data_IF_739598852694
#
_entry.id   IF_739598852694
#
_cell.length_a   1.000
_cell.length_b   1.000
_cell.length_c   1.000
_cell.angle_alpha   90.00
_cell.angle_beta   90.00
_cell.angle_gamma   90.00
#
_symmetry.space_group_name_H-M   'P 1'
#
loop_
_entity.id
_entity.type
_entity.pdbx_description
1 polymer ?
#
# COMPACT_ATOMS: atom_id res chain seq x y z
N UNK A 1 1.98 22.76 36.98
CA UNK A 1 0.95 21.86 37.10
C UNK A 1 -0.52 22.50 37.93
N UNK A 2 -1.34 22.10 37.76
CA UNK A 2 -2.69 22.57 38.79
C UNK A 2 -2.21 21.66 40.01
N UNK A 3 -2.08 21.60 41.41
CA UNK A 3 -2.54 21.37 42.50
C UNK A 3 -3.05 19.68 42.73
N UNK A 4 -4.28 20.19 41.06
CA UNK A 4 -5.21 18.90 41.03
C UNK A 4 -4.29 17.33 40.05
N UNK A 5 -3.18 18.40 39.26
CA UNK A 5 -2.95 17.54 37.91
C UNK A 5 -1.81 16.90 38.74
N UNK A 6 -1.26 17.21 39.61
CA UNK A 6 0.27 16.43 40.74
C UNK A 6 -0.96 15.85 41.52
N UNK A 7 -1.71 16.34 41.81
CA UNK A 7 -2.35 14.81 42.96
C UNK A 7 -2.89 13.69 41.64
N UNK A 8 -3.62 13.89 40.69
CA UNK A 8 -3.80 13.23 39.79
C UNK A 8 -2.70 11.92 39.24
N UNK A 9 -1.26 12.42 38.69
CA UNK A 9 -0.02 11.72 38.58
C UNK A 9 -0.03 11.05 39.85
N UNK A 10 0.50 11.55 41.54
CA UNK A 10 0.50 10.80 42.25
C UNK A 10 -0.29 9.79 42.50
N UNK A 11 -1.50 9.61 42.23
CA UNK A 11 -2.55 8.51 42.73
C UNK A 11 -2.45 7.70 41.64
N UNK A 12 -1.78 8.24 39.73
CA UNK A 12 -1.98 6.85 39.09
C UNK A 12 -0.42 6.05 39.46
N UNK A 13 0.68 6.72 40.32
CA UNK A 13 1.63 5.74 40.62
C UNK A 13 1.73 4.86 42.03
N UNK A 14 0.21 4.98 42.41
CA UNK A 14 0.07 4.34 43.89
C UNK A 14 -0.71 2.84 43.54
N UNK A 15 -0.84 3.62 41.84
CA UNK A 15 -1.89 2.43 40.92
C UNK A 15 -1.61 1.51 39.82
N UNK A 16 0.15 1.09 39.96
CA UNK A 16 0.69 1.19 38.44
C UNK A 16 0.11 0.19 37.78
N UNK A 17 -0.42 -1.18 38.60
CA UNK A 17 -1.19 -1.92 37.49
C UNK A 17 -2.40 -1.73 36.75
N UNK A 18 -3.31 -1.13 37.55
CA UNK A 18 -4.71 -0.14 36.81
C UNK A 18 -4.20 0.29 35.75
N UNK A 19 -3.29 1.61 36.48
CA UNK A 19 -3.05 2.41 35.65
C UNK A 19 -2.18 1.68 34.38
N UNK A 20 -1.11 0.80 34.44
CA UNK A 20 -0.44 0.73 33.03
C UNK A 20 -1.83 -0.18 31.98
N UNK A 21 -2.52 -1.28 32.57
CA UNK A 21 -3.52 -1.92 32.10
C UNK A 21 -4.39 -1.08 30.97
N UNK A 22 -5.11 0.15 31.82
CA UNK A 22 -5.72 0.68 30.88
C UNK A 22 -4.72 2.01 29.90
N UNK A 23 -3.97 2.68 30.14
CA UNK A 23 -2.87 2.63 29.10
C UNK A 23 -2.89 2.04 27.98
N UNK A 24 -1.98 0.96 28.39
CA UNK A 24 -2.08 -0.37 27.28
C UNK A 24 -3.48 -0.31 26.47
N UNK A 25 -4.70 -0.61 27.03
CA UNK A 25 -5.48 -0.61 26.52
C UNK A 25 -6.40 0.40 25.60
N UNK A 26 -5.67 1.60 26.08
CA UNK A 26 -6.19 2.94 24.96
C UNK A 26 -4.82 2.94 23.83
N UNK A 27 -3.88 2.49 24.43
CA UNK A 27 -3.02 2.23 23.24
C UNK A 27 -2.58 1.32 21.88
N UNK A 28 -3.27 0.06 22.44
CA UNK A 28 -3.63 -0.89 21.68
C UNK A 28 -5.01 0.08 20.72
N UNK A 29 -5.72 0.43 21.16
CA UNK A 29 -6.94 0.96 20.35
C UNK A 29 -6.20 2.07 19.27
N UNK A 30 -5.29 2.61 19.70
CA UNK A 30 -4.73 3.77 18.96
C UNK A 30 -3.68 3.35 18.17
N UNK A 31 -3.00 2.25 18.77
CA UNK A 31 -2.01 1.63 17.49
C UNK A 31 -2.89 0.86 16.35
N UNK A 32 -4.27 0.42 16.30
CA UNK A 32 -5.07 -0.24 15.80
C UNK A 32 -5.79 0.75 14.65
N UNK A 33 -6.41 1.99 15.79
CA UNK A 33 -7.19 2.73 14.39
C UNK A 33 -6.11 3.66 13.75
N UNK A 34 -5.18 4.10 14.28
CA UNK A 34 -4.22 4.53 13.35
C UNK A 34 -3.61 3.62 12.40
N UNK A 35 -2.94 3.13 12.61
CA UNK A 35 -2.55 1.81 11.77
C UNK A 35 -3.39 1.35 10.71
N UNK A 36 -4.98 0.79 10.54
CA UNK A 36 -5.69 0.70 9.44
C UNK A 36 -5.99 2.47 9.06
N UNK A 37 -6.04 3.14 9.35
CA UNK A 37 -6.00 4.35 8.71
C UNK A 37 -4.92 4.84 7.72
N UNK A 38 -3.81 4.46 8.16
CA UNK A 38 -2.28 4.77 7.79
C UNK A 38 -2.25 3.64 6.80
N UNK A 39 -2.17 2.36 6.76
CA UNK A 39 -2.03 1.15 5.89
C UNK A 39 -3.19 1.56 4.64
N UNK A 40 -4.52 2.06 4.79
CA UNK A 40 -5.62 2.48 3.88
C UNK A 40 -5.04 3.30 2.78
N UNK A 41 -4.49 4.63 3.73
CA UNK A 41 -4.13 5.84 2.42
C UNK A 41 -2.92 5.53 1.74
N UNK A 42 -1.77 5.35 2.80
CA UNK A 42 -0.69 4.69 1.88
C UNK A 42 -1.07 3.61 0.81
N UNK A 43 -1.60 2.62 1.07
CA UNK A 43 -2.34 2.06 -0.04
C UNK A 43 -2.63 2.64 -1.47
N UNK A 44 -3.83 3.55 -0.87
CA UNK A 44 -4.29 4.55 -2.03
C UNK A 44 -3.42 5.19 -2.65
N UNK A 45 -2.51 5.50 -1.86
CA UNK A 45 -1.40 7.07 -2.54
C UNK A 45 -0.41 5.79 -3.26
N UNK A 46 0.27 5.08 -3.00
CA UNK A 46 1.04 4.06 -3.96
C UNK A 46 0.28 3.90 -4.68
N UNK A 47 -0.81 3.38 -5.12
CA UNK A 47 -1.67 2.87 -6.43
C UNK A 47 -1.55 4.06 -7.09
N UNK A 48 -1.86 5.41 -6.66
CA UNK A 48 -2.22 6.37 -7.29
C UNK A 48 -1.36 6.98 -8.02
N UNK A 49 -0.01 6.73 -6.99
CA UNK A 49 1.56 7.00 -8.15
C UNK A 49 1.81 6.15 -8.58
N UNK A 50 1.49 5.04 -9.28
CA UNK A 50 2.22 3.99 -9.62
C UNK A 50 2.07 4.17 -11.37
N UNK A 51 1.26 5.11 -11.75
CA UNK A 51 1.16 5.09 -13.37
C UNK A 51 0.41 7.02 -13.57
N UNK A 52 0.91 7.68 -14.02
CA UNK A 52 1.09 9.06 -13.99
C UNK A 52 1.70 9.72 -15.67
N UNK A 53 0.83 10.31 -15.86
CA UNK A 53 0.49 10.91 -17.58
C UNK A 53 -0.10 10.43 -18.43
N UNK A 54 -0.32 9.15 -17.80
CA UNK A 54 -1.08 8.00 -19.08
C UNK A 54 -2.43 8.54 -19.52
N UNK A 55 -3.24 8.65 -20.34
CA UNK A 55 -4.30 9.22 -20.81
C UNK A 55 -5.01 7.90 -20.46
N UNK A 56 -4.86 6.35 -21.83
CA UNK A 56 -5.45 5.64 -21.67
C UNK A 56 -4.74 4.27 -21.93
N UNK A 57 -4.92 3.21 -21.37
CA UNK A 57 -4.68 1.91 -21.39
C UNK A 57 -5.05 0.68 -22.14
N UNK A 58 -4.75 0.60 -22.73
CA UNK A 58 -5.76 0.00 -24.09
C UNK A 58 -4.85 -1.84 -24.26
N UNK A 59 -6.09 -3.19 -23.70
CA UNK A 59 -5.54 -4.58 -23.94
C UNK A 59 -6.94 -5.02 -24.84
N UNK A 60 -7.01 -6.30 -24.91
CA UNK A 60 -8.16 -6.97 -25.30
C UNK A 60 -9.03 -7.02 -24.55
N UNK A 61 -10.32 -6.95 -24.80
CA UNK A 61 -11.18 -7.18 -24.26
C UNK A 61 -11.47 -7.61 -22.80
N UNK A 62 -11.33 -6.83 -21.53
CA UNK A 62 -11.74 -7.43 -20.20
C UNK A 62 -12.30 -6.27 -19.30
N UNK A 63 -12.25 -6.81 -18.01
CA UNK A 63 -13.00 -5.79 -17.12
C UNK A 63 -11.94 -4.58 -16.76
N UNK A 64 -12.26 -2.92 -16.95
CA UNK A 64 -11.55 -2.59 -16.80
C UNK A 64 -10.07 -2.42 -15.61
N UNK A 65 -10.83 -3.11 -14.24
CA UNK A 65 -9.61 -3.16 -13.07
C UNK A 65 -9.00 -4.75 -13.77
N UNK A 66 -9.42 -5.48 -14.37
CA UNK A 66 -8.25 -6.53 -14.60
C UNK A 66 -7.30 -6.09 -15.51
N UNK A 67 -7.69 -5.36 -16.44
CA UNK A 67 -6.65 -4.29 -17.75
C UNK A 67 -5.82 -3.66 -16.79
N UNK A 68 -6.09 -2.91 -15.98
CA UNK A 68 -5.38 -2.13 -14.73
C UNK A 68 -4.37 -2.87 -14.27
N UNK A 69 -4.98 -3.78 -13.87
CA UNK A 69 -4.08 -4.87 -12.66
C UNK A 69 -2.98 -5.57 -13.20
N UNK A 70 -3.20 -6.15 -14.26
CA UNK A 70 -1.99 -6.94 -15.12
C UNK A 70 -1.12 -5.81 -15.65
N UNK A 71 -1.59 -4.67 -16.29
CA UNK A 71 -0.97 -4.33 -17.54
C UNK A 71 0.26 -3.18 -16.56
N UNK A 72 -0.49 -2.50 -15.62
CA UNK A 72 0.27 -1.78 -14.41
C UNK A 72 1.02 -2.40 -13.13
N UNK A 73 0.12 -3.12 -12.53
CA UNK A 73 0.43 -3.57 -11.20
C UNK A 73 0.69 -5.08 -11.29
N UNK A 74 1.16 -5.61 -12.70
CA UNK A 74 1.68 -6.64 -12.77
C UNK A 74 1.29 -7.88 -12.13
N UNK A 75 -0.18 -7.96 -11.55
CA UNK A 75 -0.80 -8.71 -10.80
C UNK A 75 -1.73 -9.71 -11.71
N UNK A 76 -1.94 -10.76 -11.71
CA UNK A 76 -2.60 -11.48 -12.78
C UNK A 76 -2.35 -11.69 -13.71
N UNK A 77 -3.24 -12.19 -14.55
CA UNK A 77 -2.93 -12.32 -16.59
C UNK A 77 -4.07 -11.67 -17.36
N UNK A 78 -3.84 -11.29 -19.00
CA UNK A 78 -4.28 -11.22 -19.83
C UNK A 78 -4.89 -12.13 -19.85
N UNK A 79 -6.11 -11.71 -20.76
CA UNK A 79 -7.25 -13.14 -21.19
C UNK A 79 -7.47 -13.23 -22.52
N UNK A 80 -6.62 -12.19 -23.05
CA UNK A 80 -6.44 -12.02 -24.31
C UNK A 80 -5.08 -11.09 -24.61
N UNK A 81 -4.12 -11.30 -25.75
CA UNK A 81 -3.41 -10.31 -26.40
C UNK A 81 -4.20 -9.26 -27.41
N UNK A 82 -3.21 -8.50 -28.05
CA UNK A 82 -3.61 -7.85 -29.08
C UNK A 82 -3.07 -7.91 -29.99
N UNK A 83 -3.26 -7.63 -31.61
CA UNK A 83 -2.26 -8.16 -32.65
C UNK A 83 -1.80 -6.68 -32.74
N UNK A 84 -0.27 -7.58 -33.11
CA UNK A 84 1.07 -5.72 -33.47
C UNK A 84 0.23 -4.63 -34.57
N UNK A 85 -0.33 -5.37 -35.39
CA UNK A 85 -0.96 -4.33 -36.16
C UNK A 85 -2.28 -3.22 -35.94
N UNK A 86 -2.90 -4.09 -34.89
CA UNK A 86 -3.70 -2.98 -34.04
C UNK A 86 -3.18 -2.05 -33.19
N UNK A 87 -2.16 -2.48 -32.38
CA UNK A 87 -0.89 -1.81 -32.04
C UNK A 87 -0.75 -0.86 -32.80
N UNK A 88 -0.38 -1.00 -34.20
CA UNK A 88 0.72 0.15 -35.26
C UNK A 88 -0.57 1.06 -35.36
N UNK A 89 -1.53 0.31 -35.64
CA UNK A 89 -3.05 1.14 -36.26
C UNK A 89 -2.95 2.46 -35.03
N UNK A 90 -3.08 1.92 -33.78
CA UNK A 90 -3.51 2.75 -33.03
C UNK A 90 -2.41 3.85 -32.51
N UNK A 91 -1.07 3.27 -32.04
CA UNK A 91 0.34 3.60 -32.03
C UNK A 91 0.30 4.93 -32.84
N UNK A 92 0.16 4.60 -34.21
CA UNK A 92 0.24 5.85 -35.10
C UNK A 92 -0.71 7.02 -35.34
N UNK A 93 -2.04 6.72 -34.56
CA UNK A 93 -3.51 7.35 -34.60
C UNK A 93 -3.03 8.99 -34.40
N UNK A 94 -3.43 10.09 -35.06
CA UNK A 94 -3.35 11.30 -35.01
C UNK A 94 -3.64 11.80 -33.62
N UNK A 95 -4.52 11.54 -32.59
CA UNK A 95 -4.71 11.66 -31.82
C UNK A 95 -3.64 11.09 -30.47
N UNK A 96 -2.90 10.20 -30.77
CA UNK A 96 -1.49 9.80 -30.40
C UNK A 96 -0.40 10.59 -30.18
N UNK A 97 0.30 10.62 -28.86
CA UNK A 97 1.52 11.41 -29.10
C UNK A 97 2.46 10.55 -28.49
N UNK A 98 2.41 9.40 -27.99
CA UNK A 98 3.38 8.36 -27.70
C UNK A 98 2.58 7.31 -27.14
N UNK A 99 2.93 5.66 -27.65
CA UNK A 99 2.78 4.81 -27.39
C UNK A 99 3.72 3.56 -26.65
N UNK A 100 3.57 3.00 -24.81
CA UNK A 100 4.44 2.15 -24.87
C UNK A 100 3.74 0.79 -24.91
N UNK A 101 4.42 -0.18 -25.76
CA UNK A 101 3.98 -1.65 -25.88
C UNK A 101 4.24 -2.27 -24.74
N UNK A 102 3.38 -3.18 -24.89
CA UNK A 102 3.41 -4.24 -22.81
C UNK A 102 3.62 -5.46 -23.51
N UNK A 103 4.80 -6.45 -23.37
CA UNK A 103 4.37 -7.88 -23.55
C UNK A 103 4.34 -8.70 -22.07
N UNK A 104 3.57 -9.45 -21.44
CA UNK A 104 3.98 -9.86 -20.20
C UNK A 104 3.47 -11.72 -20.41
N UNK A 105 4.50 -12.55 -19.64
CA UNK A 105 3.95 -14.10 -20.16
C UNK A 105 5.60 -14.54 -19.37
N UNK A 106 6.10 -14.15 -19.43
CA UNK A 106 7.34 -14.48 -18.67
C UNK A 106 8.08 -14.19 -17.27
N UNK A 107 8.77 -15.19 -16.42
CA UNK A 107 9.37 -14.48 -15.46
C UNK A 107 10.72 -14.62 -15.00
N UNK A 108 11.74 -14.34 -14.24
CA UNK A 108 13.03 -14.35 -14.14
C UNK A 108 12.81 -14.52 -12.14
N UNK A 109 13.00 -15.79 -11.73
CA UNK A 109 12.88 -16.17 -10.48
C UNK A 109 12.39 -15.55 -9.73
N UNK A 110 10.59 -15.44 -10.13
CA UNK A 110 9.52 -14.97 -9.39
C UNK A 110 9.18 -13.87 -10.12
N UNK A 111 9.84 -13.19 -10.51
CA UNK A 111 9.72 -11.38 -10.78
C UNK A 111 9.25 -11.78 -12.44
N UNK A 112 8.38 -10.83 -13.01
CA UNK A 112 8.29 -10.45 -14.23
C UNK A 112 8.75 -10.25 -14.93
N UNK A 113 8.81 -10.45 -15.98
CA UNK A 113 9.70 -10.54 -17.46
C UNK A 113 8.53 -9.32 -17.90
N UNK A 114 8.68 -7.90 -18.63
CA UNK A 114 8.08 -7.19 -19.35
C UNK A 114 9.18 -7.19 -20.54
N UNK A 115 8.51 -7.46 -21.99
CA UNK A 115 8.55 -6.68 -23.15
C UNK A 115 8.53 -5.40 -23.17
N UNK A 116 9.14 -4.75 -23.96
CA UNK A 116 8.60 -3.01 -23.93
C UNK A 116 9.75 -2.57 -25.17
N UNK A 117 9.68 -1.43 -25.66
CA UNK A 117 10.77 -0.98 -26.26
C UNK A 117 11.24 0.92 -25.32
N UNK A 118 12.08 1.26 -26.48
CA UNK A 118 12.46 2.61 -25.70
C UNK A 118 11.64 3.55 -25.30
N UNK A 119 10.58 3.66 -25.79
CA UNK A 119 9.48 4.99 -24.89
C UNK A 119 8.45 4.22 -23.76
N UNK A 120 9.48 3.42 -23.20
CA UNK A 120 8.88 3.08 -22.08
C UNK A 120 9.79 3.92 -21.40
N UNK A 121 11.35 3.66 -21.30
CA UNK A 121 11.97 4.50 -20.49
C UNK A 121 12.32 6.38 -20.60
N UNK A 122 11.48 6.50 -21.70
CA UNK A 122 11.52 7.82 -22.13
C UNK A 122 10.03 8.62 -21.94
N UNK A 123 8.86 8.12 -21.78
CA UNK A 123 7.49 7.85 -21.54
C UNK A 123 7.04 8.12 -20.21
N UNK A 124 6.95 6.76 -19.63
CA UNK A 124 6.87 6.14 -18.14
C UNK A 124 6.92 7.08 -17.50
N UNK A 125 6.05 7.81 -16.52
CA UNK A 125 6.49 8.47 -15.53
C UNK A 125 5.06 7.87 -14.33
N UNK A 126 5.96 8.04 -13.26
CA UNK A 126 5.15 7.55 -11.68
C UNK A 126 5.30 9.04 -10.74
N UNK A 127 4.62 8.48 -9.54
CA UNK A 127 4.63 9.49 -8.93
C UNK A 127 4.01 11.25 -9.25
N UNK A 128 4.47 12.08 -9.14
CA UNK A 128 4.20 13.55 -9.44
C UNK A 128 4.55 13.77 -11.15
N UNK A 129 4.56 12.94 -12.04
CA UNK A 129 5.26 12.87 -13.37
C UNK A 129 6.82 12.54 -13.30
N UNK A 130 7.45 11.92 -12.42
CA UNK A 130 8.70 11.88 -12.40
C UNK A 130 9.09 10.86 -13.19
N UNK A 131 10.28 10.81 -14.55
CA UNK A 131 10.77 9.62 -14.98
C UNK A 131 11.44 9.16 -14.99
N UNK A 132 11.33 7.70 -15.33
CA UNK A 132 12.30 6.84 -14.86
C UNK A 132 14.06 7.04 -14.89
N UNK A 133 14.98 6.57 -13.93
CA UNK A 133 16.34 7.27 -14.00
C UNK A 133 16.93 5.14 -13.72
N UNK A 134 17.83 5.82 -14.22
CA UNK A 134 19.17 4.38 -13.81
C UNK A 134 19.80 4.85 -12.45
N UNK A 135 19.95 4.08 -11.93
CA UNK A 135 21.04 3.77 -10.74
C UNK A 135 22.64 3.49 -11.69
N UNK A 136 22.24 2.29 -12.49
CA UNK A 136 23.43 2.07 -12.94
C UNK A 136 23.32 1.57 -14.39
N UNK A 137 24.58 2.03 -15.29
CA UNK A 137 23.91 1.68 -16.87
C UNK A 137 22.86 2.70 -17.91
N UNK A 138 22.60 1.66 -18.39
CA UNK A 138 21.80 2.39 -19.42
C UNK A 138 20.83 1.40 -19.71
N UNK A 139 19.60 1.97 -21.41
CA UNK A 139 18.48 1.54 -21.31
C UNK A 139 19.55 0.05 -22.39
N UNK A 140 18.33 -1.07 -22.81
CA UNK A 140 18.89 -2.09 -23.71
C UNK A 140 18.72 -1.39 -24.75
N UNK A 141 19.81 -2.40 -25.85
CA UNK A 141 19.74 -1.75 -26.74
C UNK A 141 19.73 -3.40 -27.90
N UNK A 142 20.48 -4.39 -27.49
CA UNK A 142 20.86 -5.24 -27.89
C UNK A 142 19.69 -6.27 -28.07
N UNK A 143 19.61 -7.57 -28.49
CA UNK A 143 18.44 -8.49 -28.31
C UNK A 143 18.49 -9.38 -27.29
N UNK A 144 19.69 -9.46 -26.47
CA UNK A 144 19.88 -10.51 -25.55
C UNK A 144 19.95 -9.39 -24.48
N UNK A 145 19.78 -8.37 -24.00
CA UNK A 145 19.94 -7.23 -22.94
C UNK A 145 19.06 -6.97 -22.28
N UNK A 146 18.95 -6.67 -20.82
CA UNK A 146 17.88 -6.43 -19.78
C UNK A 146 18.20 -5.50 -19.07
N UNK A 147 17.37 -4.56 -18.55
CA UNK A 147 17.44 -3.91 -17.72
C UNK A 147 16.41 -3.92 -16.63
N UNK A 148 17.33 -4.39 -15.20
CA UNK A 148 16.62 -4.40 -13.45
C UNK A 148 15.54 -3.37 -13.32
N UNK A 149 14.38 -3.62 -12.44
CA UNK A 149 14.23 -2.51 -11.52
C UNK A 149 14.93 -2.61 -10.18
N UNK A 150 15.00 -1.65 -9.21
CA UNK A 150 15.72 -1.68 -8.26
C UNK A 150 16.06 -3.35 -7.31
N UNK A 151 14.51 -3.49 -6.81
CA UNK A 151 13.82 -4.52 -5.80
C UNK A 151 14.63 -5.97 -6.70
N UNK A 152 14.80 -6.22 -7.97
CA UNK A 152 15.29 -6.93 -8.17
C UNK A 152 16.70 -7.21 -8.57
N UNK A 153 17.61 -6.39 -8.74
CA UNK A 153 19.21 -6.48 -8.31
C UNK A 153 19.18 -6.36 -6.97
N UNK A 154 18.56 -5.74 -6.37
CA UNK A 154 18.87 -5.72 -5.04
C UNK A 154 18.40 -7.35 -4.40
N UNK A 155 17.67 -7.83 -4.50
CA UNK A 155 16.92 -9.26 -3.44
C UNK A 155 17.97 -10.49 -4.23
N UNK A 156 18.64 -10.57 -5.42
CA UNK A 156 19.07 -11.55 -6.16
C UNK A 156 20.39 -10.99 -6.26
N UNK A 157 20.97 -9.97 -5.75
CA UNK A 157 22.39 -9.44 -5.84
C UNK A 157 23.26 -9.50 -7.16
N UNK A 158 22.19 -8.35 -8.29
CA UNK A 158 22.69 -8.40 -9.85
C UNK A 158 23.09 -7.18 -9.78
N UNK A 159 24.22 -7.02 -10.63
CA UNK A 159 25.04 -5.80 -11.23
C UNK A 159 25.20 -5.75 -12.67
N UNK A 160 25.42 -4.34 -12.96
CA UNK A 160 25.65 -4.17 -14.03
C UNK A 160 26.39 -5.46 -14.82
N UNK A 161 26.14 -6.26 -16.38
CA UNK A 161 27.35 -7.38 -16.53
C UNK A 161 26.46 -8.33 -15.80
N UNK A 162 25.78 -8.38 -15.01
CA UNK A 162 25.22 -10.22 -14.50
C UNK A 162 24.72 -11.01 -15.64
N UNK A 163 24.37 -12.24 -15.70
CA UNK A 163 23.71 -12.71 -16.55
C UNK A 163 22.31 -13.17 -16.12
N UNK A 164 21.34 -13.55 -16.56
CA UNK A 164 20.03 -13.97 -16.13
C UNK A 164 19.46 -14.52 -17.12
N UNK A 165 18.63 -15.62 -16.68
CA UNK A 165 18.00 -16.52 -17.83
C UNK A 165 15.94 -16.50 -17.30
N UNK A 166 15.10 -16.43 -18.34
CA UNK A 166 14.21 -16.20 -18.33
C UNK A 166 13.23 -17.72 -18.73
N UNK A 167 12.25 -17.70 -18.11
CA UNK A 167 11.48 -18.93 -17.57
C UNK A 167 10.32 -18.38 -18.44
N UNK A 168 9.59 -19.27 -18.99
CA UNK A 168 7.97 -19.19 -18.90
C UNK A 168 7.28 -19.28 -17.76
N UNK A 169 5.83 -18.30 -17.60
CA UNK A 169 4.98 -18.70 -16.48
C UNK A 169 5.71 -18.14 -14.93
N UNK A 170 4.80 -18.10 -14.11
CA UNK A 170 5.45 -17.40 -12.68
C UNK A 170 6.23 -18.88 -11.61
N UNK A 171 5.76 -19.84 -12.16
CA UNK A 171 6.65 -21.03 -11.48
C UNK A 171 8.16 -21.53 -12.25
N UNK A 172 8.79 -21.73 -11.36
CA UNK A 172 9.97 -21.83 -11.42
C UNK A 172 10.14 -23.66 -11.68
N UNK A 173 9.50 -23.84 -12.61
CA UNK A 173 8.97 -25.63 -12.92
C UNK A 173 10.42 -25.75 -14.26
N UNK A 174 11.58 -26.61 -13.89
CA UNK A 174 12.28 -26.62 -15.14
C UNK A 174 12.10 -26.96 -16.74
N UNK A 175 10.97 -27.42 -16.66
CA UNK A 175 11.02 -27.93 -18.09
C UNK A 175 10.39 -26.34 -19.42
N UNK A 176 10.85 -25.40 -18.65
CA UNK A 176 10.42 -23.95 -19.52
C UNK A 176 11.19 -22.96 -19.44
N UNK A 177 12.44 -23.20 -18.87
CA UNK A 177 13.58 -22.55 -19.08
C UNK A 177 14.57 -22.31 -20.24
N UNK A 178 15.17 -20.75 -20.54
CA UNK A 178 15.38 -20.61 -21.58
C UNK A 178 17.43 -21.07 -21.34
N UNK A 179 17.41 -22.11 -20.58
CA UNK A 179 19.38 -21.76 -20.46
C UNK A 179 20.15 -21.64 -21.25
N UNK A 180 19.90 -21.71 -22.49
CA UNK A 180 20.81 -21.35 -24.10
C UNK A 180 20.97 -20.11 -24.31
N UNK A 181 19.64 -19.32 -23.64
CA UNK A 181 19.69 -17.65 -24.30
C UNK A 181 19.69 -16.76 -22.99
N UNK A 182 21.32 -16.70 -22.54
CA UNK A 182 20.86 -15.80 -21.29
C UNK A 182 21.21 -14.58 -21.82
N UNK A 183 20.65 -12.74 -21.22
CA UNK A 183 20.59 -12.08 -20.96
C UNK A 183 21.68 -11.14 -20.56
N UNK A 184 21.76 -10.32 -20.41
CA UNK A 184 23.37 -9.78 -20.01
C UNK A 184 22.45 -8.42 -19.65
N UNK A 185 22.36 -8.15 -18.23
CA UNK A 185 22.37 -7.27 -17.59
C UNK A 185 23.15 -5.79 -17.63
N UNK A 186 22.30 -4.73 -18.18
CA UNK A 186 23.14 -3.72 -19.01
C UNK A 186 22.82 -2.22 -18.01
N UNK A 187 21.55 -2.60 -16.98
CA UNK A 187 20.84 -1.01 -16.45
C UNK A 187 20.00 -1.93 -15.52
N UNK A 188 20.53 -0.69 -14.46
CA UNK A 188 19.44 -0.76 -13.37
C UNK A 188 18.77 0.20 -12.74
N UNK A 189 17.30 0.53 -12.62
CA UNK A 189 16.52 1.38 -12.70
C UNK A 189 16.81 1.90 -11.41
N UNK A 190 17.03 3.36 -10.92
CA UNK A 190 16.51 3.79 -9.41
C UNK A 190 15.56 3.32 -9.03
N UNK A 191 15.21 3.29 -7.33
CA UNK A 191 13.90 2.98 -6.83
C UNK A 191 12.76 3.81 -7.00
N UNK A 192 12.00 3.18 -7.50
CA UNK A 192 10.48 4.35 -7.85
C UNK A 192 9.16 3.85 -7.00
N UNK A 193 9.36 3.08 -6.09
CA UNK A 193 8.13 3.01 -5.04
C UNK A 193 6.78 1.72 -5.65
N UNK A 194 7.04 1.46 -6.90
CA UNK A 194 6.32 1.01 -7.80
C UNK A 194 6.23 -0.26 -8.46
N UNK A 195 5.78 -1.28 -9.09
CA UNK A 195 5.79 -2.37 -9.59
C UNK A 195 6.96 -2.72 -10.64
N UNK A 196 7.39 -1.48 -11.06
CA UNK A 196 8.62 -1.07 -12.10
C UNK A 196 9.49 -1.37 -11.43
N UNK A 197 9.95 -1.39 -9.73
CA UNK A 197 11.13 -2.04 -9.21
C UNK A 197 10.93 -3.14 -9.42
N UNK A 198 9.85 -4.38 -8.67
CA UNK A 198 9.78 -5.53 -8.86
C UNK A 198 9.19 -6.23 -10.71
N UNK A 199 10.10 -5.39 -11.87
CA UNK A 199 10.11 -5.79 -13.38
C UNK A 199 11.40 -5.85 -14.06
N UNK A 200 11.74 -7.37 -14.40
CA UNK A 200 12.87 -7.28 -15.42
C UNK A 200 12.37 -6.71 -16.81
N UNK A 201 12.77 -5.86 -17.35
CA UNK A 201 13.11 -5.44 -18.25
C UNK A 201 13.44 -5.48 -19.77
N UNK A 202 12.80 -5.98 -20.82
CA UNK A 202 13.50 -6.67 -21.98
C UNK A 202 12.80 -6.06 -23.51
N UNK A 203 13.40 -6.30 -24.86
CA UNK A 203 13.03 -5.36 -25.69
C UNK A 203 11.81 -6.79 -25.99
N UNK A 204 10.74 -6.55 -26.89
CA UNK A 204 9.91 -6.55 -27.29
C UNK A 204 10.40 -8.14 -28.53
N UNK A 205 11.31 -7.74 -29.22
CA UNK A 205 12.12 -8.55 -30.14
C UNK A 205 12.51 -9.95 -29.62
N UNK A 206 13.43 -9.41 -28.57
CA UNK A 206 13.52 -10.78 -27.25
C UNK A 206 12.88 -11.41 -26.48
N UNK A 207 11.54 -10.96 -26.54
CA UNK A 207 10.35 -11.98 -26.48
C UNK A 207 10.03 -12.79 -27.20
N UNK A 208 9.90 -12.60 -28.90
CA UNK A 208 9.77 -13.30 -29.64
C UNK A 208 10.63 -13.89 -30.02
N UNK A 209 12.42 -13.65 -29.49
CA UNK A 209 13.43 -14.41 -30.16
C UNK A 209 13.59 -15.80 -28.91
N UNK A 210 13.30 -15.45 -28.02
CA UNK A 210 12.77 -16.29 -27.10
C UNK A 210 11.72 -17.77 -27.20
N UNK A 211 10.87 -17.36 -27.99
CA UNK A 211 9.57 -18.43 -28.26
C UNK A 211 9.95 -19.11 -29.62
N UNK A 212 11.27 -18.84 -30.45
CA UNK A 212 11.88 -19.31 -31.42
C UNK A 212 11.28 -21.37 -30.70
N UNK A 213 10.95 -22.09 -31.79
CA UNK A 213 10.94 -23.56 -31.57
C UNK A 213 10.15 -23.99 -30.38
N UNK A 214 9.42 -22.85 -29.79
CA UNK A 214 7.94 -22.82 -28.96
C UNK A 214 6.86 -22.85 -29.32
N UNK A 215 6.51 -22.49 -30.33
CA UNK A 215 5.32 -21.95 -31.10
C UNK A 215 3.69 -23.21 -30.53
N UNK A 216 4.38 -24.45 -30.32
CA UNK A 216 3.35 -25.09 -29.94
C UNK A 216 3.12 -25.53 -28.84
N UNK A 217 3.66 -24.45 -27.32
CA UNK A 217 3.67 -25.02 -26.45
C UNK A 217 4.21 -26.06 -25.91
N UNK A 218 5.28 -26.73 -26.06
CA UNK A 218 6.16 -27.35 -26.44
C UNK A 218 7.86 -27.25 -27.69
N UNK A 219 8.70 -27.51 -26.81
CA UNK A 219 9.98 -27.42 -27.44
C UNK A 219 10.08 -28.39 -28.92
N UNK A 220 9.97 -27.56 -29.99
CA UNK A 220 10.24 -28.62 -31.02
C UNK A 220 11.50 -28.28 -31.82
N UNK A 221 12.18 -28.92 -32.06
CA UNK A 221 13.66 -28.72 -33.12
C UNK A 221 15.00 -28.53 -32.14
N UNK A 222 16.28 -28.20 -33.25
CA UNK A 222 17.25 -28.15 -32.07
C UNK A 222 17.09 -26.67 -31.72
N UNK A 223 18.32 -26.43 -30.46
CA UNK A 223 17.91 -25.43 -29.55
C UNK A 223 18.99 -24.21 -30.16
N UNK A 224 18.25 -22.85 -30.92
CA UNK A 224 18.86 -22.00 -31.25
C UNK A 224 20.38 -21.04 -30.43
N UNK A 225 21.05 -21.25 -31.07
CA UNK A 225 22.45 -20.61 -30.37
C UNK A 225 22.06 -19.04 -30.12
N UNK A 226 22.61 -17.85 -29.59
CA UNK A 226 22.07 -16.60 -28.72
C UNK A 226 22.50 -15.58 -30.19
N UNK A 227 23.62 -16.65 -31.05
CA UNK A 227 24.47 -15.61 -32.00
C UNK A 227 23.46 -16.22 -33.35
N UNK A 228 22.92 -17.20 -33.49
CA UNK A 228 21.85 -17.41 -34.43
C UNK A 228 20.74 -16.51 -34.53
N UNK A 229 20.41 -15.73 -33.54
CA UNK A 229 19.55 -15.17 -33.52
C UNK A 229 19.59 -13.79 -33.46
N UNK A 230 20.85 -13.00 -33.62
CA UNK A 230 21.33 -11.88 -33.19
C UNK A 230 21.57 -11.38 -34.89
N UNK A 231 21.77 -11.95 -36.04
CA UNK A 231 21.21 -11.57 -36.95
C UNK A 231 20.17 -11.35 -37.54
N UNK A 232 18.76 -11.99 -37.17
CA UNK A 232 17.30 -12.04 -37.72
C UNK A 232 16.45 -10.90 -36.72
N UNK A 233 15.38 -10.55 -37.64
CA UNK A 233 14.54 -9.20 -37.67
C UNK A 233 13.49 -10.03 -36.85
N UNK A 234 13.41 -9.81 -35.69
CA UNK A 234 12.12 -10.43 -35.05
C UNK A 234 11.16 -8.81 -34.82
N UNK A 235 9.89 -9.02 -35.42
CA UNK A 235 9.12 -8.81 -35.29
C UNK A 235 7.54 -9.06 -34.43
N UNK A 236 7.22 -8.65 -33.51
CA UNK A 236 6.57 -8.42 -32.55
C UNK A 236 5.04 -9.53 -33.29
N UNK A 237 4.92 -10.07 -32.35
CA UNK A 237 3.42 -10.30 -33.21
C UNK A 237 2.02 -10.29 -32.88
N UNK A 238 2.53 -10.29 -31.53
CA UNK A 238 1.19 -9.56 -30.52
C UNK A 238 1.98 -9.01 -29.22
N UNK A 239 1.20 -8.23 -28.62
CA UNK A 239 1.11 -7.35 -27.12
C UNK A 239 0.41 -7.87 -26.19
N UNK A 240 0.45 -7.93 -24.84
CA UNK A 240 -0.50 -7.96 -23.80
C UNK A 240 -0.89 -6.41 -23.70
N UNK A 241 -0.87 -5.71 -23.73
CA UNK A 241 -1.29 -4.23 -23.50
C UNK A 241 -0.33 -2.84 -24.42
N UNK A 242 -1.04 -2.10 -24.34
CA UNK A 242 -0.36 -0.46 -24.66
C UNK A 242 -0.59 0.78 -23.52
N UNK A 243 0.41 1.20 -22.92
CA UNK A 243 0.10 2.18 -22.47
C UNK A 243 -0.25 3.62 -23.51
N UNK A 244 -0.95 4.65 -23.45
CA UNK A 244 -1.00 5.55 -24.43
C UNK A 244 -1.09 7.13 -23.96
N UNK A 245 -0.58 8.28 -24.37
CA UNK A 245 -0.38 9.07 -24.18
C UNK A 245 -0.55 9.94 -25.21
N UNK A 246 -1.69 11.47 -24.99
CA UNK A 246 -2.30 11.52 -25.83
C UNK A 246 -1.82 13.29 -26.17
N UNK A 247 -1.96 13.78 -27.26
CA UNK A 247 -1.44 15.53 -27.39
C UNK A 247 -2.92 15.93 -27.19
N UNK A 248 -3.68 15.99 -26.51
CA UNK A 248 -5.01 16.46 -25.96
C UNK A 248 -6.15 15.84 -25.48
N UNK A 249 -6.25 15.62 -24.26
CA UNK A 249 -6.88 15.26 -23.27
C UNK A 249 -8.67 15.30 -23.36
N UNK A 250 -8.76 16.59 -24.31
CA UNK A 250 -10.15 16.22 -24.97
C UNK A 250 -10.79 15.10 -26.29
N UNK A 251 -9.71 14.75 -26.57
CA UNK A 251 -9.81 13.59 -27.97
C UNK A 251 -9.84 12.15 -27.08
N UNK A 252 -9.91 12.39 -25.35
CA UNK A 252 -9.70 10.58 -24.81
C UNK A 252 -10.83 10.19 -24.72
N UNK A 253 -12.32 10.74 -24.81
CA UNK A 253 -13.08 9.89 -24.55
C UNK A 253 -13.97 9.40 -26.37
N UNK A 254 -13.68 10.27 -27.04
CA UNK A 254 -13.22 9.73 -28.54
C UNK A 254 -12.55 8.58 -29.30
N UNK A 255 -11.49 9.06 -28.88
CA UNK A 255 -10.93 7.64 -29.21
C UNK A 255 -10.68 6.49 -28.51
N UNK A 256 -11.53 6.64 -26.75
CA UNK A 256 -11.47 5.55 -25.92
C UNK A 256 -12.82 4.73 -26.58
N UNK A 257 -13.89 5.68 -27.23
CA UNK A 257 -15.13 4.78 -27.84
C UNK A 257 -15.19 4.16 -29.25
N UNK A 258 -13.93 4.60 -30.06
CA UNK A 258 -13.05 4.08 -31.33
C UNK A 258 -12.56 2.95 -31.05
N UNK A 259 -11.80 2.90 -30.06
CA UNK A 259 -11.12 1.35 -29.31
C UNK A 259 -11.95 0.44 -29.22
N UNK A 260 -12.91 0.85 -28.22
CA UNK A 260 -13.97 -0.25 -27.35
C UNK A 260 -15.04 -0.88 -28.34
N UNK A 261 -15.45 -0.25 -29.75
CA UNK A 261 -15.83 -0.50 -31.06
C UNK A 261 -15.30 -0.88 -32.28
N UNK A 262 -13.77 -0.91 -32.23
CA UNK A 262 -12.51 -1.59 -32.97
C UNK A 262 -13.73 -3.13 -33.53
N UNK A 263 -13.92 -3.05 -34.99
CA UNK A 263 -14.76 -3.97 -35.47
C UNK A 263 -13.61 -5.18 -35.87
N UNK A 264 -12.21 -4.72 -36.20
CA UNK A 264 -11.33 -5.81 -36.69
C UNK A 264 -11.30 -6.78 -35.31
N UNK A 265 -10.77 -6.57 -33.80
CA UNK A 265 -10.91 -7.22 -33.11
C UNK A 265 -10.80 -6.41 -31.56
N UNK A 266 -11.55 -7.35 -30.96
CA UNK A 266 -12.26 -7.28 -29.20
C UNK A 266 -11.17 -6.57 -28.43
N UNK A 267 -11.27 -5.35 -28.85
CA UNK A 267 -10.00 -4.30 -28.09
C UNK A 267 -10.66 -3.40 -26.42
N UNK A 268 -10.29 -3.30 -25.69
CA UNK A 268 -10.64 -2.51 -24.45
C UNK A 268 -9.71 -1.30 -23.88
N UNK A 269 -10.31 0.06 -24.09
CA UNK A 269 -9.46 1.13 -23.58
C UNK A 269 -9.95 1.87 -22.44
N UNK A 270 -9.09 1.79 -21.21
CA UNK A 270 -8.99 2.61 -20.05
C UNK A 270 -8.72 3.62 -19.41
N UNK A 271 -9.48 4.48 -18.60
CA UNK A 271 -8.76 5.52 -18.05
C UNK A 271 -8.13 5.22 -17.14
N UNK A 272 -6.40 5.16 -16.63
CA UNK A 272 -5.83 4.94 -15.87
C UNK A 272 -6.98 5.36 -14.09
N UNK A 273 -7.27 6.46 -14.69
CA UNK A 273 -7.99 7.30 -13.16
C UNK A 273 -9.36 6.75 -12.59
N UNK A 274 -10.11 6.16 -13.69
CA UNK A 274 -11.38 5.84 -13.47
C UNK A 274 -11.83 4.09 -13.44
N UNK A 275 -10.11 3.42 -13.60
CA UNK A 275 -10.46 2.40 -13.27
C UNK A 275 -9.76 1.92 -11.91
N UNK A 276 -8.76 3.28 -11.46
CA UNK A 276 -8.46 3.10 -10.17
C UNK A 276 -9.69 3.21 -8.94
N UNK A 277 -10.37 4.04 -9.61
CA UNK A 277 -11.43 4.67 -8.72
C UNK A 277 -12.53 3.52 -8.41
N UNK A 278 -12.96 3.01 -9.69
CA UNK A 278 -13.64 1.53 -9.69
C UNK A 278 -13.03 0.13 -8.74
N UNK A 279 -11.90 -0.02 -8.67
CA UNK A 279 -11.23 -0.62 -7.87
C UNK A 279 -11.03 -0.27 -6.36
N UNK A 280 -11.38 1.05 -6.42
CA UNK A 280 -11.09 1.27 -4.72
C UNK A 280 -12.98 1.37 -4.41
N UNK A 281 -13.79 1.29 -5.16
CA UNK A 281 -15.27 1.31 -4.87
C UNK A 281 -15.44 -0.32 -4.66
N UNK A 282 -14.52 -0.59 -5.06
CA UNK A 282 -14.68 -2.74 -4.84
C UNK A 282 -13.90 -3.04 -3.13
N UNK A 283 -12.61 -2.03 -2.77
CA UNK A 283 -12.46 -2.13 -2.09
C UNK A 283 -13.09 -1.59 -0.53
N UNK A 284 -13.72 -0.96 -0.76
CA UNK A 284 -14.32 0.06 0.11
C UNK A 284 -15.25 -0.44 1.08
N UNK A 285 -15.89 -1.48 0.80
CA UNK A 285 -16.66 -2.44 1.43
C UNK A 285 -15.79 -3.30 2.50
N UNK A 286 -14.47 -3.27 2.60
CA UNK A 286 -13.31 -4.34 3.46
C UNK A 286 -12.80 -2.97 3.94
N UNK A 287 -12.92 -1.67 3.41
CA UNK A 287 -12.34 -0.99 4.63
C UNK A 287 -13.08 -0.15 5.37
N UNK A 288 -14.55 -0.33 5.13
CA UNK A 288 -15.38 0.28 6.17
C UNK A 288 -15.56 -1.00 7.27
N UNK A 289 -15.15 -2.06 7.05
CA UNK A 289 -15.84 -3.57 8.14
C UNK A 289 -14.05 -3.17 8.69
N UNK A 290 -13.26 -2.97 8.38
CA UNK A 290 -11.70 -2.42 9.25
C UNK A 290 -11.86 -1.69 9.71
N UNK A 291 -12.48 -0.29 9.36
CA UNK A 291 -12.88 0.87 10.07
C UNK A 291 -13.61 0.74 11.80
N UNK A 292 -15.09 0.14 11.10
CA UNK A 292 -15.81 -0.56 12.10
C UNK A 292 -15.33 -1.47 13.01
N UNK A 293 -14.81 -2.35 12.91
CA UNK A 293 -13.49 -2.86 13.49
C UNK A 293 -12.57 -2.06 14.70
N UNK A 294 -11.70 -1.16 13.83
CA UNK A 294 -11.33 -0.05 14.47
C UNK A 294 -12.09 0.61 15.67
N UNK A 295 -13.12 0.83 15.39
CA UNK A 295 -14.19 1.90 15.93
C UNK A 295 -14.77 0.56 17.44
N UNK A 296 -15.38 -0.32 17.26
CA UNK A 296 -15.21 -1.58 18.13
C UNK A 296 -14.43 -1.59 19.25
N UNK A 297 -12.67 -1.59 19.05
CA UNK A 297 -12.11 -1.82 19.72
C UNK A 297 -11.75 -0.43 20.40
N UNK A 298 -11.97 0.32 20.24
CA UNK A 298 -11.90 1.80 20.92
C UNK A 298 -12.84 1.65 22.02
N UNK A 299 -14.26 1.44 21.70
CA UNK A 299 -15.22 1.23 22.82
C UNK A 299 -14.66 0.40 23.29
N UNK A 300 -14.36 -0.80 23.08
CA UNK A 300 -14.06 -1.62 24.40
C UNK A 300 -12.19 -1.30 25.05
N UNK A 301 -11.58 -0.54 24.66
CA UNK A 301 -10.78 0.02 25.57
C UNK A 301 -11.04 1.05 25.90
N UNK A 302 -12.19 2.11 25.88
CA UNK A 302 -13.07 3.22 26.67
C UNK A 302 -13.74 2.37 27.49
N UNK A 303 -14.10 1.53 27.26
CA UNK A 303 -15.21 0.30 28.21
C UNK A 303 -14.20 -0.05 29.53
N UNK A 304 -13.22 -0.82 28.76
CA UNK A 304 -11.99 -1.55 29.87
C UNK A 304 -11.44 -0.43 30.56
N UNK A 305 -11.21 1.24 30.44
CA UNK A 305 -10.99 2.19 31.34
C UNK A 305 -11.76 2.97 31.90
N UNK A 306 -13.37 2.74 31.53
CA UNK A 306 -14.30 2.95 32.78
C UNK A 306 -14.79 1.75 33.73
N UNK A 307 -14.19 0.28 33.50
CA UNK A 307 -14.57 -0.77 34.61
C UNK A 307 -13.25 -0.03 35.43
N UNK A 308 -12.17 -0.13 34.79
CA UNK A 308 -11.01 -0.01 35.91
C UNK A 308 -10.69 1.65 36.96
N UNK A 309 -11.85 2.79 36.26
CA UNK A 309 -11.83 3.91 36.67
C UNK A 309 -13.17 3.62 38.37
N UNK A 310 -14.49 2.65 37.45
CA UNK A 310 -15.12 2.55 38.55
C UNK A 310 -14.43 1.83 39.77
N UNK A 311 -13.44 0.29 39.19
CA UNK A 311 -12.71 -0.21 40.19
C UNK A 311 -12.39 0.37 41.76
N UNK A 312 -11.26 1.25 40.66
CA UNK A 312 -10.41 2.69 41.71
C UNK A 312 -11.06 3.27 41.92
N UNK A 313 -12.70 3.62 42.20
CA UNK A 313 -13.11 4.80 42.99
C UNK A 313 -13.77 3.77 43.85
N UNK A 314 -14.08 2.32 43.94
CA UNK A 314 -14.65 1.80 44.76
C UNK A 314 -13.64 1.71 45.72
N UNK A 315 -12.00 1.44 45.75
CA UNK A 315 -11.27 1.09 46.89
C UNK A 315 -10.73 2.36 47.14
N UNK A 316 -10.85 3.67 46.53
CA UNK A 316 -10.41 4.64 46.86
C UNK A 316 -11.87 5.64 47.78
N UNK A 317 -12.58 4.62 48.27
CA UNK A 317 -13.77 5.50 49.00
C UNK A 317 -13.44 6.30 50.20
N UNK A 318 -12.75 5.29 50.68
CA UNK A 318 -12.29 6.14 52.35
C UNK A 318 -11.36 7.64 51.90
N UNK A 319 -10.50 7.62 51.02
CA UNK A 319 -9.49 8.43 50.59
C UNK A 319 -10.04 9.88 50.30
N UNK A 320 -11.39 9.46 49.27
CA UNK A 320 -11.89 10.36 49.19
C UNK A 320 -13.26 11.05 50.21
N UNK A 321 -13.30 10.40 50.94
CA UNK A 321 -14.72 10.37 52.25
C UNK A 321 -13.22 11.51 53.45
N UNK A 322 -11.99 10.91 53.22
CA UNK A 322 -10.78 11.60 54.04
C UNK A 322 -10.91 13.13 53.56
N UNK A 323 -10.43 13.53 52.26
CA UNK A 323 -10.53 14.77 51.90
C UNK A 323 -11.33 15.72 51.56
N UNK A 324 -12.98 14.87 51.30
CA UNK A 324 -14.27 15.51 51.78
C UNK A 324 -14.26 16.08 53.25
N UNK A 325 -13.93 15.32 54.72
CA UNK A 325 -13.81 16.10 55.58
C UNK A 325 -12.79 17.10 55.78
N UNK A 326 -11.87 17.44 55.52
CA UNK A 326 -10.83 18.10 55.26
C UNK A 326 -11.52 19.45 54.68
N UNK A 327 -12.50 19.61 54.23
CA UNK A 327 -12.73 20.55 53.14
C UNK A 327 -12.62 20.64 51.82
N UNK A 328 -12.63 19.65 51.21
CA UNK A 328 -12.86 19.54 49.61
C UNK A 328 -13.85 19.67 49.28
N UNK A 329 -14.35 20.41 48.82
CA UNK A 329 -15.86 20.01 47.77
C UNK A 329 -16.02 19.00 46.57
N UNK A 330 -17.10 18.66 46.69
CA UNK A 330 -17.18 17.86 45.81
C UNK A 330 -17.21 17.96 44.39
N UNK A 331 -17.08 19.27 43.74
CA UNK A 331 -16.29 19.86 42.58
C UNK A 331 -15.00 19.19 42.66
N UNK A 332 -14.24 19.27 43.36
CA UNK A 332 -12.62 18.79 43.36
C UNK A 332 -12.80 17.20 43.35
N UNK A 333 -13.35 16.75 43.99
CA UNK A 333 -13.10 15.47 44.01
C UNK A 333 -13.49 14.90 42.12
N UNK A 334 -14.77 15.81 41.60
CA UNK A 334 -14.65 15.58 40.55
C UNK A 334 -13.78 16.18 39.32
N UNK A 335 -13.38 16.97 39.05
CA UNK A 335 -12.17 17.52 38.86
C UNK A 335 -10.82 16.57 38.39
N UNK A 336 -10.77 15.62 39.90
CA UNK A 336 -9.84 14.81 39.97
C UNK A 336 -9.97 13.97 39.39
N UNK A 337 -11.26 13.45 38.84
CA UNK A 337 -11.29 11.81 38.38
C UNK A 337 -11.93 12.15 36.82
N UNK A 338 -11.65 13.53 36.57
CA UNK A 338 -12.09 14.18 34.98
C UNK A 338 -10.35 13.84 34.68
N UNK A 339 -9.21 14.68 35.85
CA UNK A 339 -8.21 15.25 35.44
C UNK A 339 -7.03 13.91 35.43
N UNK A 340 -7.28 12.65 36.30
CA UNK A 340 -7.24 11.26 35.86
C UNK A 340 -7.70 10.41 34.54
N UNK A 341 -8.96 10.30 34.35
CA UNK A 341 -9.37 10.11 33.08
C UNK A 341 -8.67 10.45 32.03
N UNK A 342 -8.59 12.01 31.84
CA UNK A 342 -8.23 12.45 30.80
C UNK A 342 -5.99 12.50 30.59
N UNK A 343 -5.93 12.45 31.53
CA UNK A 343 -4.03 11.52 31.58
C UNK A 343 -3.97 9.99 31.10
N UNK A 344 -4.86 9.90 32.03
CA UNK A 344 -4.72 8.15 31.06
C UNK A 344 -4.60 8.06 29.95
N UNK A 345 -5.90 8.65 29.30
CA UNK A 345 -6.13 8.53 28.12
C UNK A 345 -4.66 9.33 26.94
N UNK A 346 -4.53 10.21 27.09
CA UNK A 346 -3.55 11.06 27.01
C UNK A 346 -2.07 10.28 26.80
N UNK A 347 -1.54 9.66 27.76
CA UNK A 347 -0.64 9.11 28.07
C UNK A 347 -1.21 8.04 27.31
N UNK A 348 -1.89 6.98 27.19
CA UNK A 348 -2.06 5.89 26.30
C UNK A 348 -2.20 5.92 24.83
N UNK A 349 -2.73 7.40 24.30
CA UNK A 349 -2.41 7.90 22.87
C UNK A 349 -0.96 8.21 22.84
N UNK A 350 0.32 8.77 23.63
CA UNK A 350 1.58 8.96 23.26
C UNK A 350 1.90 7.91 23.19
N UNK A 351 1.57 6.57 24.10
CA UNK A 351 1.75 5.37 24.43
C UNK A 351 1.91 4.63 22.56
N UNK A 352 0.82 4.80 22.20
CA UNK A 352 -0.02 3.84 21.18
C UNK A 352 0.47 4.75 20.18
N UNK A 353 0.76 5.69 19.72
CA UNK A 353 1.74 6.31 19.19
C UNK A 353 3.05 6.41 18.63
N UNK A 354 3.69 6.29 20.15
CA UNK A 354 5.04 5.70 19.84
C UNK A 354 5.49 3.99 19.32
N UNK A 355 4.30 2.93 20.13
CA UNK A 355 3.94 1.90 19.64
C UNK A 355 3.78 1.90 18.11
N UNK A 356 2.94 2.32 17.65
CA UNK A 356 2.90 2.17 15.96
C UNK A 356 4.50 2.85 15.13
N UNK A 357 4.56 3.70 15.55
CA UNK A 357 5.83 4.06 14.53
C UNK A 357 6.88 3.12 15.18
N UNK A 358 7.27 2.50 16.09
CA UNK A 358 7.75 0.93 16.64
C UNK A 358 7.71 0.37 15.22
N UNK A 359 6.10 -0.20 15.69
CA UNK A 359 5.84 -1.30 14.67
C UNK A 359 6.03 -1.18 13.47
N UNK A 360 5.74 0.13 13.03
CA UNK A 360 5.69 0.87 11.51
C UNK A 360 7.23 0.25 11.20
N UNK A 361 8.49 0.84 12.06
CA UNK A 361 9.78 0.92 11.69
C UNK A 361 10.68 -0.48 11.51
N UNK A 362 9.84 -1.34 12.15
CA UNK A 362 10.17 -2.76 12.03
C UNK A 362 9.48 -3.63 10.67
N UNK A 363 7.92 -3.39 10.53
CA UNK A 363 7.44 -3.72 9.92
C UNK A 363 7.52 -3.41 7.99
N UNK A 364 8.29 -1.91 7.64
CA UNK A 364 7.99 -1.05 6.98
C UNK A 364 9.17 -2.24 5.85
N UNK A 365 10.58 -2.34 6.30
CA UNK A 365 11.34 -2.77 5.88
C UNK A 365 10.93 -4.63 5.68
N UNK A 366 10.06 -5.37 5.82
CA UNK A 366 9.71 -6.25 5.62
C UNK A 366 8.63 -6.46 4.70
N UNK A 367 7.27 -5.12 4.29
CA UNK A 367 6.28 -5.15 3.71
C UNK A 367 7.53 -4.78 2.25
N UNK A 368 8.21 -3.58 1.72
CA UNK A 368 8.74 -3.35 1.27
C UNK A 368 9.65 -4.69 0.34
N UNK A 369 9.90 -5.20 1.08
CA UNK A 369 10.66 -6.55 0.44
C UNK A 369 10.29 -7.54 -0.21
N UNK A 370 8.53 -7.76 0.57
CA UNK A 370 8.06 -8.77 -0.07
C UNK A 370 6.62 -8.10 -0.84
N UNK A 371 6.17 -7.02 -0.96
CA UNK A 371 5.09 -6.40 -1.45
C UNK A 371 5.25 -4.96 -2.52
N UNK A 372 6.79 -4.75 -2.26
CA UNK A 372 7.48 -3.79 -3.06
C UNK A 372 6.66 -2.07 -2.88
N UNK A 373 5.75 -1.92 -1.04
CA UNK A 373 5.10 -0.87 -0.88
C UNK A 373 5.91 -0.42 -0.41
N UNK A 374 6.32 1.09 0.10
CA UNK A 374 7.02 1.63 0.32
C UNK A 374 5.84 2.91 1.67
N UNK A 375 5.75 2.53 2.57
CA UNK A 375 5.48 2.68 3.55
C UNK A 375 5.82 3.77 4.38
N UNK A 376 5.91 5.19 4.17
CA UNK A 376 6.39 6.44 4.34
C UNK A 376 6.19 6.98 5.94
N UNK A 377 7.23 6.88 6.76
CA UNK A 377 6.54 7.16 8.10
C UNK A 377 6.87 8.57 7.89
N UNK A 378 5.49 9.20 8.02
CA UNK A 378 5.24 10.61 7.23
C UNK A 378 5.00 11.02 8.50
N UNK A 379 4.43 12.54 8.83
CA UNK A 379 4.23 12.88 10.13
C UNK A 379 2.63 12.56 9.94
N UNK A 380 1.79 12.78 10.86
CA UNK A 380 0.58 12.50 11.64
C UNK A 380 -0.20 13.69 10.28
N UNK A 381 -1.40 12.92 9.44
CA UNK A 381 -2.32 14.00 8.90
C UNK A 381 -3.29 14.50 9.70
N UNK A 382 -4.15 15.67 9.25
CA UNK A 382 -5.08 16.67 9.93
C UNK A 382 -6.34 15.41 10.33
N UNK A 383 -6.69 14.42 9.29
CA UNK A 383 -7.48 13.43 9.85
C UNK A 383 -7.17 12.77 10.94
N UNK A 384 -5.56 11.84 11.35
CA UNK A 384 -5.20 11.49 11.88
C UNK A 384 -5.36 12.09 13.23
N UNK A 385 -5.16 13.74 13.55
CA UNK A 385 -5.08 14.25 14.30
C UNK A 385 -6.53 14.44 15.06
N UNK A 386 -7.77 14.47 14.22
CA UNK A 386 -9.07 14.51 14.98
C UNK A 386 -9.83 13.04 15.04
N UNK A 387 -9.02 11.98 14.26
CA UNK A 387 -9.01 11.16 15.19
C UNK A 387 -8.78 10.64 16.77
N UNK A 388 -7.48 11.44 17.09
CA UNK A 388 -6.90 11.59 17.95
C UNK A 388 -7.49 12.14 19.27
N UNK A 389 -8.01 13.65 18.49
CA UNK A 389 -8.63 14.22 19.10
C UNK A 389 -10.18 13.63 20.08
N UNK A 390 -10.69 13.03 18.66
CA UNK A 390 -12.02 12.41 19.20
C UNK A 390 -11.81 10.96 20.47
N UNK A 391 -10.70 10.28 20.51
CA UNK A 391 -10.09 9.22 21.29
C UNK A 391 -10.09 10.12 22.87
N UNK A 392 -9.53 11.34 22.71
CA UNK A 392 -9.26 11.92 23.87
C UNK A 392 -10.86 12.83 24.37
N UNK A 393 -11.24 13.34 23.86
CA UNK A 393 -12.71 13.31 23.95
C UNK A 393 -14.09 13.07 24.57
N UNK A 394 -13.17 11.33 24.22
CA UNK A 394 -14.57 10.28 24.20
C UNK A 394 -13.85 10.06 25.76
N UNK A 395 -12.94 10.23 26.25
CA UNK A 395 -12.09 8.85 26.74
C UNK A 395 -12.49 10.18 28.31
N UNK A 396 -12.30 11.53 28.63
CA UNK A 396 -13.10 12.61 29.23
C UNK A 396 -14.56 12.59 29.56
N UNK A 397 -14.87 12.32 28.38
CA UNK A 397 -16.52 11.98 28.36
C UNK A 397 -17.32 10.63 29.54
N UNK A 398 -16.32 9.30 29.20
CA UNK A 398 -16.08 8.46 30.01
C UNK A 398 -16.08 8.48 31.33
N UNK A 399 -14.63 9.00 31.64
CA UNK A 399 -14.68 9.65 33.01
C UNK A 399 -15.22 11.05 33.78
N UNK A 400 -16.42 10.63 33.06
CA UNK A 400 -17.93 12.12 33.94
C UNK A 400 -18.67 10.88 34.56
N UNK A 401 -19.11 9.82 34.26
CA UNK A 401 -19.46 8.76 34.50
C UNK A 401 -18.67 8.56 36.17
N UNK A 402 -17.69 7.96 36.31
CA UNK A 402 -17.65 7.64 37.85
C UNK A 402 -17.34 8.96 38.74
N UNK A 403 -16.99 9.99 37.90
CA UNK A 403 -16.39 11.07 38.62
C UNK A 403 -18.11 11.74 38.74
N UNK A 404 -19.39 11.60 38.27
CA UNK A 404 -20.63 12.17 38.21
C UNK A 404 -20.89 11.03 39.69
N UNK A 405 -20.54 10.02 39.35
CA UNK A 405 -20.94 9.11 40.59
C UNK A 405 -20.10 9.23 41.92
N UNK A 406 -19.33 9.26 42.24
CA UNK A 406 -18.50 10.11 43.08
C UNK A 406 -19.13 11.24 43.67
N UNK A 407 -19.55 12.43 42.64
CA UNK A 407 -19.76 13.76 42.95
C UNK A 407 -21.07 13.38 44.26
N UNK A 408 -22.04 12.53 43.88
CA UNK A 408 -23.56 12.04 44.18
C UNK A 408 -23.18 11.28 45.54
N UNK A 409 -22.15 10.67 45.67
CA UNK A 409 -21.85 10.13 47.35
C UNK A 409 -21.66 10.87 48.38
N UNK A 410 -22.35 10.66 49.41
CA UNK A 410 -22.81 11.23 50.75
C UNK A 410 -21.52 11.23 51.62
N UNK A 411 -20.99 12.06 52.25
CA UNK A 411 -19.85 11.94 53.46
C UNK A 411 -19.82 10.61 54.40
N UNK A 412 -21.43 10.22 54.94
CA UNK A 412 -21.76 8.77 55.89
C UNK A 412 -21.39 8.10 55.05
N UNK A 413 -21.72 7.46 53.77
CA UNK A 413 -21.35 6.43 53.02
C UNK A 413 -19.72 5.87 52.98
N UNK A 414 -19.36 6.79 52.79
CA UNK A 414 -17.64 6.51 53.29
C UNK A 414 -17.02 6.21 54.45
N UNK A 415 -17.97 6.94 55.38
CA UNK A 415 -17.28 6.18 56.65
C UNK A 415 -17.94 4.70 57.46
N UNK A 416 -18.81 4.14 57.16
CA UNK A 416 -19.29 3.44 57.54
C UNK A 416 -18.88 2.26 57.14
N UNK A 417 -17.66 1.07 58.43
CA UNK A 417 -17.45 -0.44 57.96
C UNK A 417 -18.48 -1.11 57.54
N UNK A 418 -18.88 -1.68 56.50
CA UNK A 418 -19.81 -2.49 56.26
C UNK A 418 -18.51 -3.97 56.41
N UNK A 419 -18.88 -4.63 57.38
CA UNK A 419 -18.35 -5.85 58.09
C UNK A 419 -18.99 -6.94 56.88
#
# INVERSE_FOLDING_TARGET
MSAVAKLAWKSLINRKATAILTIMTVAISVILLLGVERIRTQAKDSFANTISGTDLIIGGRSGQVNLLLYSVFRIGNATNNIDWKSYQEFANHRAVDWAIPISLGDSHKGFRVMGTNHSYFEHYKFGSKQSLTFSEGLEFNGLFETVLGSDVAKQLGYHVGSEIIIAHGISDVGFSRHDNLPFKVVGILAPTGTPVDKTVHVSLEAIEAIHVGWESGARLGPTPKAQDLKNRDFQPKQITAMLVGLKSRIQTFALQRQINTYPKEPLSAIMPGIALHELWGMMSVAEQALMAVSGFVVIAGLLGMLSSLLTSLQERRREMAILRAMGARPRHVFSLLISEASLLTAVGIVTGLAGLYAILAIVQPIIQQHYGIHLTLSLLSPYEWMLLGFVQCAGIVIGVIPAFRAYRQSLSDGMTIRI
#
